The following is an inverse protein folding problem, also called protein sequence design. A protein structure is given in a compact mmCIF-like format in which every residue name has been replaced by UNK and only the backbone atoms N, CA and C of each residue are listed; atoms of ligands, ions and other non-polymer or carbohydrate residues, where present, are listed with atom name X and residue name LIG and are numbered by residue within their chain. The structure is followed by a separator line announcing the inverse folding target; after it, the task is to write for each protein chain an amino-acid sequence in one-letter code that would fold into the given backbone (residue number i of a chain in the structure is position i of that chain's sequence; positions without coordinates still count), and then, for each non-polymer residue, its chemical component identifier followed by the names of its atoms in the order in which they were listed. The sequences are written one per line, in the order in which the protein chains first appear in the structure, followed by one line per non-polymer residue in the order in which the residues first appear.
data_IF_631493315385
#
_entry.id   IF_631493315385
#
_cell.length_a   1.000
_cell.length_b   1.000
_cell.length_c   1.000
_cell.angle_alpha   90.00
_cell.angle_beta   90.00
_cell.angle_gamma   90.00
#
_symmetry.space_group_name_H-M   'P 1'
#
loop_
_entity.id
_entity.type
_entity.pdbx_description
1 polymer ?
#
# COMPACT_ATOMS: atom_id res chain seq x y z
N UNK A 1 26.55 7.17 -19.55
CA UNK A 1 26.09 8.40 -19.71
C UNK A 1 25.21 9.20 -18.71
N UNK A 2 24.50 8.65 -18.10
CA UNK A 2 24.08 8.85 -16.59
C UNK A 2 24.07 9.75 -15.84
N UNK A 3 25.47 8.39 -15.24
CA UNK A 3 26.31 9.22 -14.19
C UNK A 3 27.34 10.38 -14.57
N UNK A 4 27.38 10.65 -15.69
CA UNK A 4 28.35 11.96 -16.29
C UNK A 4 27.21 13.13 -16.32
N UNK A 5 25.83 13.31 -16.57
CA UNK A 5 24.69 14.04 -16.23
C UNK A 5 24.68 14.26 -15.05
N UNK A 6 24.92 13.47 -14.16
CA UNK A 6 24.46 13.44 -12.46
C UNK A 6 25.73 14.54 -12.14
N UNK A 7 26.93 13.93 -12.38
CA UNK A 7 28.32 14.78 -11.83
C UNK A 7 28.08 16.36 -12.54
N UNK A 8 27.98 16.25 -13.74
CA UNK A 8 27.79 18.16 -14.52
C UNK A 8 26.22 18.54 -13.81
N UNK A 9 25.43 18.16 -13.06
CA UNK A 9 24.72 18.84 -12.32
C UNK A 9 25.16 18.83 -11.07
N UNK A 10 25.75 18.32 -10.66
CA UNK A 10 26.35 18.74 -9.11
C UNK A 10 27.33 19.78 -9.39
N UNK A 11 28.22 19.44 -10.40
CA UNK A 11 29.13 20.71 -10.36
C UNK A 11 28.57 21.85 -10.81
N UNK A 12 27.61 21.95 -11.90
CA UNK A 12 26.94 23.42 -11.73
C UNK A 12 25.87 24.15 -10.45
N UNK A 13 25.45 23.06 -9.89
CA UNK A 13 24.97 23.28 -8.28
C UNK A 13 26.11 23.86 -7.31
N UNK A 14 27.57 23.33 -7.68
CA UNK A 14 28.81 23.55 -6.91
C UNK A 14 29.17 24.75 -7.11
N UNK A 15 29.35 24.99 -8.36
CA UNK A 15 29.74 26.56 -9.03
C UNK A 15 28.77 27.62 -8.71
N UNK A 16 27.13 27.36 -8.38
CA UNK A 16 26.30 28.57 -8.09
C UNK A 16 26.36 28.44 -6.54
N UNK A 17 26.33 27.43 -5.82
CA UNK A 17 26.69 27.92 -4.63
C UNK A 17 27.95 28.21 -4.41
N UNK A 18 29.35 28.23 -4.82
CA UNK A 18 30.54 28.93 -4.66
C UNK A 18 30.51 30.63 -4.71
N UNK A 19 29.76 30.81 -6.10
CA UNK A 19 29.27 31.97 -6.50
C UNK A 19 28.77 32.76 -5.71
N UNK A 20 27.90 32.04 -4.70
CA UNK A 20 27.11 32.85 -3.98
C UNK A 20 27.38 33.06 -2.58
N UNK A 21 28.62 32.24 -2.46
CA UNK A 21 29.19 32.42 -0.75
C UNK A 21 29.89 33.64 -0.90
N UNK A 22 30.71 34.30 -1.87
CA UNK A 22 31.25 35.97 -2.05
C UNK A 22 30.37 36.91 -2.12
N UNK A 23 28.68 36.50 -2.37
CA UNK A 23 27.83 37.78 -2.52
C UNK A 23 26.96 38.37 -1.54
N UNK A 24 27.20 37.35 -0.34
CA UNK A 24 26.18 37.87 0.78
C UNK A 24 26.20 39.30 0.89
N UNK A 25 24.77 39.64 0.65
CA UNK A 25 24.02 41.19 0.88
C UNK A 25 22.92 40.46 1.41
N UNK A 26 22.60 40.86 2.63
CA UNK A 26 21.65 40.48 3.72
C UNK A 26 19.99 40.64 3.20
N UNK A 27 19.74 40.96 2.12
CA UNK A 27 18.91 41.68 1.91
C UNK A 27 17.99 39.82 0.98
N UNK A 28 18.33 39.34 0.44
CA UNK A 28 17.76 38.16 -0.24
C UNK A 28 18.20 36.86 0.20
N UNK A 29 18.53 36.26 1.52
CA UNK A 29 19.45 35.14 1.75
C UNK A 29 18.16 33.56 1.46
N UNK A 30 16.72 34.30 1.81
CA UNK A 30 15.80 32.98 1.69
C UNK A 30 15.59 33.03 0.30
N UNK A 31 15.07 33.87 -0.56
CA UNK A 31 15.47 33.82 -2.41
C UNK A 31 16.42 32.67 -2.62
N UNK A 32 17.36 33.17 -2.60
CA UNK A 32 18.92 32.27 -2.72
C UNK A 32 18.67 30.75 -2.09
N UNK A 33 17.99 30.92 -0.64
CA UNK A 33 18.21 29.13 0.01
C UNK A 33 17.23 28.59 -1.31
N UNK A 34 15.68 29.15 -1.52
CA UNK A 34 14.62 28.52 -2.08
C UNK A 34 15.23 28.04 -3.20
N UNK A 35 15.97 28.89 -4.64
CA UNK A 35 16.74 28.97 -5.53
C UNK A 35 17.35 27.88 -5.79
N UNK A 36 18.63 27.89 -4.45
CA UNK A 36 19.80 26.42 -4.57
C UNK A 36 18.65 25.03 -3.46
N UNK A 37 17.73 25.38 -3.41
CA UNK A 37 17.56 23.83 -2.67
C UNK A 37 16.65 23.45 -3.79
N UNK A 38 15.70 24.15 -4.38
CA UNK A 38 15.25 23.38 -6.63
C UNK A 38 16.19 23.08 -6.96
N UNK A 39 17.29 23.49 -6.64
CA UNK A 39 18.53 22.81 -7.94
C UNK A 39 19.23 21.75 -7.24
N UNK A 40 19.26 21.73 -5.70
CA UNK A 40 19.94 20.66 -5.31
C UNK A 40 19.19 18.95 -5.10
N UNK A 41 17.78 19.39 -4.63
CA UNK A 41 16.78 18.46 -4.39
C UNK A 41 16.63 17.88 -5.51
N UNK A 42 16.44 17.63 -6.99
CA UNK A 42 16.04 17.14 -8.16
C UNK A 42 17.60 16.17 -8.53
N UNK A 43 18.97 16.72 -8.17
CA UNK A 43 19.99 15.89 -8.42
C UNK A 43 20.34 15.14 -7.02
N UNK A 44 19.67 15.30 -5.82
CA UNK A 44 19.82 13.93 -4.49
C UNK A 44 18.63 13.18 -5.08
N UNK A 45 17.62 13.62 -5.75
CA UNK A 45 16.41 12.64 -6.14
C UNK A 45 17.49 11.41 -7.04
N UNK A 46 17.69 12.43 -8.12
CA UNK A 46 18.16 11.05 -9.26
C UNK A 46 19.11 10.31 -9.04
N UNK A 47 20.22 11.06 -8.52
CA UNK A 47 21.55 9.94 -7.44
C UNK A 47 21.08 8.74 -7.14
N UNK A 48 20.07 9.03 -5.69
CA UNK A 48 19.37 8.36 -5.09
C UNK A 48 18.80 7.25 -5.89
N UNK A 49 18.16 7.48 -7.05
CA UNK A 49 17.42 6.83 -7.80
C UNK A 49 18.68 5.96 -8.56
N UNK A 50 19.88 6.24 -9.21
CA UNK A 50 20.87 5.53 -10.12
C UNK A 50 21.70 4.87 -8.59
N UNK A 51 21.73 5.02 -7.63
CA UNK A 51 22.51 4.39 -6.61
C UNK A 51 23.72 4.80 -6.36
N UNK A 52 24.12 6.39 -6.83
CA UNK A 52 24.97 7.22 -6.68
C UNK A 52 25.03 7.66 -5.67
N UNK A 53 25.22 7.04 -4.12
CA UNK A 53 25.04 7.27 -3.18
C UNK A 53 25.99 8.83 -2.22
N UNK A 54 27.31 9.10 -3.03
CA UNK A 54 28.20 10.25 -2.79
C UNK A 54 27.99 11.32 -3.26
N UNK A 55 27.15 11.55 -4.87
CA UNK A 55 27.03 12.29 -5.28
C UNK A 55 25.75 12.88 -4.57
N UNK A 56 24.12 12.18 -3.73
CA UNK A 56 23.65 12.62 -2.75
C UNK A 56 23.88 13.03 -1.97
N UNK A 57 25.02 12.35 -1.14
CA UNK A 57 25.53 12.57 0.35
C UNK A 57 26.12 14.38 0.03
N UNK A 58 26.93 14.28 -0.68
CA UNK A 58 27.67 16.09 -1.07
C UNK A 58 26.80 17.56 -0.96
N UNK A 59 25.64 16.48 -2.10
CA UNK A 59 24.57 17.56 -2.50
C UNK A 59 23.60 17.77 -1.69
N UNK A 60 23.06 16.58 -0.39
CA UNK A 60 22.78 17.33 0.62
C UNK A 60 23.24 17.65 1.72
N UNK A 61 24.72 17.54 1.90
CA UNK A 61 25.88 18.44 2.89
C UNK A 61 25.64 19.98 2.41
N UNK A 62 25.80 20.31 1.60
CA UNK A 62 25.45 21.60 0.99
C UNK A 62 23.89 21.83 1.07
N UNK A 63 22.81 21.27 0.63
CA UNK A 63 21.52 21.76 0.64
C UNK A 63 21.41 21.71 2.03
N UNK A 64 21.92 21.49 3.05
CA UNK A 64 22.38 21.43 4.72
C UNK A 64 22.03 23.13 4.94
N UNK A 65 22.63 24.19 4.48
CA UNK A 65 23.24 25.32 4.72
C UNK A 65 21.79 26.58 4.06
N UNK A 66 20.99 25.61 3.05
CA UNK A 66 19.92 26.54 2.59
C UNK A 66 18.54 26.15 3.79
N UNK A 67 18.68 24.92 3.92
CA UNK A 67 17.51 24.84 4.88
C UNK A 67 17.23 25.07 6.52
N UNK A 68 18.43 25.06 6.31
CA UNK A 68 18.82 25.97 8.03
C UNK A 68 18.36 27.59 8.14
N UNK A 69 18.87 28.00 6.80
CA UNK A 69 18.84 29.52 6.09
C UNK A 69 16.62 29.63 6.48
N UNK A 70 16.28 29.04 5.50
CA UNK A 70 14.75 28.60 5.85
C UNK A 70 14.45 28.82 7.19
N UNK A 71 15.00 27.67 7.92
CA UNK A 71 14.46 27.39 9.48
C UNK A 71 14.85 28.46 10.27
N UNK A 72 15.48 29.79 10.16
CA UNK A 72 16.30 30.69 10.80
C UNK A 72 15.46 31.64 10.74
N UNK A 73 14.63 32.02 9.51
CA UNK A 73 13.73 33.03 9.09
C UNK A 73 12.17 32.91 10.11
N UNK A 74 12.18 34.20 10.77
CA UNK A 74 11.19 34.34 11.78
C UNK A 74 9.68 34.23 11.34
N UNK A 75 9.19 33.05 11.21
CA UNK A 75 7.75 32.78 10.60
C UNK A 75 6.74 32.71 11.26
N UNK A 76 5.88 33.91 11.84
CA UNK A 76 5.08 33.68 12.65
C UNK A 76 4.00 32.30 12.33
N UNK A 77 3.09 31.89 13.19
CA UNK A 77 2.49 30.66 12.47
C UNK A 77 1.73 30.78 11.28
N UNK A 78 1.16 32.30 10.95
CA UNK A 78 -0.06 32.81 10.07
C UNK A 78 0.86 33.21 8.62
N UNK A 79 1.93 33.04 8.68
CA UNK A 79 2.64 33.95 7.53
C UNK A 79 3.62 32.67 6.91
N UNK A 80 3.55 31.39 7.36
CA UNK A 80 5.23 30.56 6.85
C UNK A 80 4.84 30.38 5.40
N UNK A 81 5.38 30.90 4.60
CA UNK A 81 5.92 30.24 3.12
C UNK A 81 5.90 29.52 2.78
N UNK A 82 4.62 29.14 2.16
CA UNK A 82 4.15 27.54 1.72
C UNK A 82 5.63 27.25 0.96
N UNK A 83 6.25 28.03 -0.28
CA UNK A 83 7.44 27.35 -0.73
C UNK A 83 8.45 26.84 -0.03
N UNK A 84 8.84 27.38 1.23
CA UNK A 84 9.73 27.17 2.22
C UNK A 84 9.62 25.75 2.78
N UNK A 85 8.22 25.62 2.85
CA UNK A 85 7.75 24.73 3.89
C UNK A 85 7.66 23.40 2.97
N UNK A 86 7.25 23.34 1.74
CA UNK A 86 7.78 22.30 0.69
C UNK A 86 9.39 21.96 0.23
N UNK A 87 10.24 22.76 0.14
CA UNK A 87 11.52 22.82 0.20
C UNK A 87 12.11 21.88 1.07
N UNK A 88 12.02 22.20 2.44
CA UNK A 88 12.11 21.88 3.94
C UNK A 88 11.35 20.03 3.75
N UNK A 89 10.54 20.01 3.69
CA UNK A 89 10.00 18.58 3.76
C UNK A 89 10.53 17.87 2.73
N UNK A 90 10.32 18.17 1.50
CA UNK A 90 11.45 17.84 0.70
C UNK A 90 12.98 17.21 0.72
N UNK A 91 13.61 18.24 1.62
CA UNK A 91 14.43 18.05 2.25
C UNK A 91 15.29 16.69 3.29
N UNK A 92 13.85 16.88 4.06
CA UNK A 92 14.15 16.27 4.71
C UNK A 92 13.74 14.49 4.62
N UNK A 93 12.70 14.62 3.34
CA UNK A 93 11.92 13.64 3.04
C UNK A 93 13.52 12.82 2.38
N UNK A 94 13.82 13.61 1.28
CA UNK A 94 15.65 13.00 0.95
C UNK A 94 16.32 12.30 1.75
N UNK A 95 16.69 13.32 2.42
CA UNK A 95 17.48 13.00 3.98
C UNK A 95 17.34 11.88 4.74
N UNK A 96 15.94 11.41 5.32
CA UNK A 96 15.49 10.37 5.24
C UNK A 96 15.94 8.98 4.83
N UNK A 97 15.32 9.75 3.49
CA UNK A 97 15.73 8.05 2.79
C UNK A 97 17.11 7.72 2.82
N UNK A 98 17.93 8.99 2.34
CA UNK A 98 19.29 9.07 1.98
C UNK A 98 20.23 8.16 3.35
N UNK A 99 19.78 8.76 4.67
CA UNK A 99 20.20 7.95 5.34
C UNK A 99 20.18 6.87 6.06
N UNK A 100 18.74 6.66 5.90
CA UNK A 100 18.80 4.70 5.86
C UNK A 100 19.51 4.14 4.96
N UNK A 101 19.54 4.64 2.94
CA UNK A 101 20.35 4.03 2.75
C UNK A 101 21.71 3.95 3.06
N UNK A 102 22.46 4.94 3.67
CA UNK A 102 23.54 4.91 4.49
C UNK A 102 23.50 3.89 5.90
N UNK A 103 22.50 3.32 6.12
CA UNK A 103 22.32 2.06 7.67
C UNK A 103 22.63 3.32 8.66
N UNK A 104 22.58 4.44 8.52
CA UNK A 104 22.25 5.68 9.74
C UNK A 104 21.05 5.72 9.99
N UNK A 105 19.99 5.05 10.79
CA UNK A 105 18.63 4.97 10.72
C UNK A 105 18.65 5.72 12.04
N UNK A 106 19.72 6.29 12.95
CA UNK A 106 19.70 7.36 14.14
C UNK A 106 19.21 8.53 13.40
N UNK A 107 20.22 9.16 12.33
CA UNK A 107 19.94 10.36 11.21
C UNK A 107 18.97 10.13 10.55
N UNK A 108 18.36 9.26 10.38
CA UNK A 108 17.09 9.25 9.88
C UNK A 108 15.65 9.55 10.78
N UNK A 109 15.59 8.92 11.82
CA UNK A 109 14.81 9.52 13.11
C UNK A 109 15.16 10.64 13.02
N UNK A 110 16.52 11.53 13.52
CA UNK A 110 16.45 12.64 14.11
C UNK A 110 16.06 13.67 12.73
N UNK A 111 16.25 13.64 11.81
CA UNK A 111 15.32 13.96 10.38
C UNK A 111 13.86 13.93 10.16
N UNK A 112 13.55 12.59 11.04
CA UNK A 112 11.68 12.56 10.69
C UNK A 112 11.69 13.89 11.84
N UNK A 113 12.21 13.93 12.89
CA UNK A 113 12.21 14.83 14.17
C UNK A 113 11.62 16.18 13.36
N UNK A 114 12.58 16.77 12.52
CA UNK A 114 12.41 17.99 11.93
C UNK A 114 11.09 18.37 11.09
N UNK A 115 10.64 17.24 10.45
CA UNK A 115 9.60 17.65 9.78
C UNK A 115 8.01 17.69 10.83
N UNK A 116 7.79 17.05 12.40
CA UNK A 116 6.96 17.57 13.44
C UNK A 116 6.39 19.42 13.56
N UNK A 117 7.40 20.51 13.26
CA UNK A 117 7.04 21.73 13.02
C UNK A 117 6.31 21.93 12.23
N UNK A 118 6.92 21.46 10.89
CA UNK A 118 5.66 21.83 9.53
C UNK A 118 4.99 20.97 9.21
N UNK A 119 4.45 19.82 10.27
CA UNK A 119 3.53 18.78 9.61
C UNK A 119 2.24 19.26 8.79
N UNK A 120 1.96 21.00 9.99
CA UNK A 120 0.70 20.72 9.59
C UNK A 120 0.51 21.84 8.24
N UNK A 121 1.35 21.85 7.96
CA UNK A 121 1.19 22.74 6.77
C UNK A 121 1.80 22.31 5.14
N UNK A 122 2.02 21.23 5.70
CA UNK A 122 2.37 20.19 4.48
C UNK A 122 1.56 20.01 3.54
N UNK A 123 1.83 20.53 1.87
CA UNK A 123 0.57 20.66 1.22
C UNK A 123 0.81 19.09 0.83
N UNK A 124 -0.17 18.31 -0.33
CA UNK A 124 -0.78 17.04 -0.88
C UNK A 124 0.36 15.94 -0.80
N UNK A 125 1.59 16.97 -1.86
CA UNK A 125 2.74 16.33 -2.62
C UNK A 125 3.81 16.07 -1.63
N UNK A 126 3.83 17.04 -0.55
CA UNK A 126 4.71 16.66 0.33
C UNK A 126 4.43 15.59 1.48
N UNK A 127 3.22 15.65 1.68
CA UNK A 127 2.63 14.15 2.36
C UNK A 127 2.83 12.94 1.78
N UNK A 128 2.73 13.05 0.42
CA UNK A 128 2.59 11.95 -0.24
C UNK A 128 4.44 11.66 -0.62
N UNK A 129 5.10 12.30 -0.74
CA UNK A 129 6.07 11.91 -1.19
C UNK A 129 6.89 11.44 -0.01
N UNK A 130 6.84 12.12 1.63
CA UNK A 130 7.04 11.81 2.45
C UNK A 130 6.38 10.51 2.98
N UNK A 131 4.96 10.06 2.67
CA UNK A 131 4.50 8.97 3.36
C UNK A 131 5.37 7.67 1.97
N UNK A 132 5.42 7.67 1.14
CA UNK A 132 6.31 6.80 -0.04
C UNK A 132 7.77 6.76 0.91
N UNK A 133 8.17 8.06 1.02
CA UNK A 133 10.02 7.22 1.89
C UNK A 133 9.89 6.63 3.18
N UNK A 134 8.74 6.73 3.88
CA UNK A 134 8.59 6.05 4.87
C UNK A 134 7.63 4.97 5.03
N UNK A 135 7.46 4.44 4.11
CA UNK A 135 6.57 3.25 3.59
C UNK A 135 7.99 2.34 3.12
N UNK A 136 9.22 2.95 2.03
CA UNK A 136 10.25 2.67 1.75
C UNK A 136 10.66 2.32 2.66
N UNK A 137 11.57 2.98 3.65
CA UNK A 137 11.95 2.58 4.19
C UNK A 137 11.63 1.65 5.55
N UNK A 138 10.18 1.38 5.77
CA UNK A 138 9.71 0.76 6.54
C UNK A 138 9.45 -0.68 6.13
N UNK A 139 9.75 -0.95 5.01
CA UNK A 139 8.96 -2.35 4.23
C UNK A 139 10.59 -2.96 3.87
N UNK A 140 11.72 -2.11 3.98
CA UNK A 140 13.03 -2.73 3.55
C UNK A 140 13.28 -3.17 5.03
N UNK A 141 13.54 -2.22 6.43
CA UNK A 141 13.18 -2.69 7.47
C UNK A 141 12.84 -4.33 7.94
N UNK A 142 11.28 -4.39 7.64
CA UNK A 142 10.88 -5.41 7.87
C UNK A 142 11.73 -6.59 6.76
N UNK A 143 11.56 -6.65 5.85
CA UNK A 143 12.74 -7.64 4.62
C UNK A 143 13.76 -7.88 5.71
N UNK A 144 14.12 -7.25 6.15
CA UNK A 144 15.61 -7.58 6.93
C UNK A 144 15.43 -8.03 9.15
N UNK A 145 14.00 -8.10 8.87
CA UNK A 145 13.47 -8.91 10.02
C UNK A 145 13.73 -8.05 11.27
N UNK A 146 13.04 -6.82 11.14
CA UNK A 146 13.37 -5.61 12.31
C UNK A 146 12.08 -4.83 12.24
N UNK A 147 11.15 -5.95 12.41
CA UNK A 147 9.53 -6.06 12.66
C UNK A 147 9.22 -4.70 13.16
N UNK A 148 9.57 -4.42 14.27
CA UNK A 148 8.85 -3.27 15.45
C UNK A 148 9.55 -1.73 14.84
N UNK A 149 10.75 -1.49 14.37
CA UNK A 149 11.65 -0.67 13.50
C UNK A 149 10.45 -0.10 12.42
N UNK A 150 10.38 -1.18 11.50
CA UNK A 150 10.10 -1.26 9.90
C UNK A 150 8.29 -0.81 10.29
N UNK A 151 7.49 -1.12 11.35
CA UNK A 151 6.13 -1.12 11.65
C UNK A 151 6.32 0.24 12.24
N UNK A 152 6.89 0.97 13.04
CA UNK A 152 7.08 2.22 12.96
C UNK A 152 6.88 3.45 12.19
N UNK A 153 8.13 2.82 11.57
CA UNK A 153 7.69 3.80 9.95
C UNK A 153 6.74 4.03 9.36
N UNK A 154 6.06 2.83 9.24
CA UNK A 154 4.66 2.18 8.61
C UNK A 154 4.02 3.03 9.23
N UNK A 155 3.57 2.96 10.35
CA UNK A 155 2.27 3.65 11.32
C UNK A 155 2.57 5.31 11.25
N UNK A 156 3.53 5.94 10.89
CA UNK A 156 4.36 7.36 10.31
C UNK A 156 3.54 7.64 9.37
N UNK A 157 3.56 6.76 8.49
CA UNK A 157 3.19 7.20 7.12
C UNK A 157 1.55 7.13 6.94
N UNK A 158 0.70 5.74 7.35
CA UNK A 158 -0.64 5.99 7.61
C UNK A 158 -1.02 6.75 8.47
N UNK A 159 -0.86 7.66 9.36
CA UNK A 159 -0.91 8.51 10.52
C UNK A 159 -0.55 9.80 9.85
N UNK A 160 0.46 9.88 8.86
CA UNK A 160 0.57 11.20 7.85
C UNK A 160 -0.68 11.38 6.79
N UNK A 161 -1.23 10.02 5.85
CA UNK A 161 -2.23 10.18 5.15
C UNK A 161 -3.35 10.14 5.85
N UNK A 162 -3.82 9.27 7.27
CA UNK A 162 -4.98 9.46 7.69
C UNK A 162 -5.50 11.24 8.22
N UNK A 163 -4.52 11.69 8.62
CA UNK A 163 -4.40 12.91 8.84
C UNK A 163 -5.06 14.39 8.40
N UNK A 164 -5.25 13.74 6.32
CA UNK A 164 -5.61 14.85 5.43
C UNK A 164 -6.50 15.14 5.64
N UNK A 165 -7.11 16.22 5.60
CA UNK A 165 -8.53 17.06 5.06
C UNK A 165 -9.11 16.83 4.16
N UNK A 166 -9.81 16.48 3.11
CA UNK A 166 -10.39 16.19 1.87
C UNK A 166 -10.21 14.72 1.18
N UNK A 167 -10.25 14.87 -0.30
CA UNK A 167 -10.28 13.93 -1.04
C UNK A 167 -8.98 13.13 -1.05
N UNK A 168 -8.26 12.04 -1.04
CA UNK A 168 -7.44 11.49 -0.84
C UNK A 168 -6.69 11.37 -2.65
N UNK A 169 -6.09 11.94 -3.31
CA UNK A 169 -5.14 11.61 -4.44
C UNK A 169 -5.59 10.09 -4.70
N UNK A 170 -5.09 9.89 -6.29
CA UNK A 170 -4.95 8.66 -6.60
C UNK A 170 -3.93 7.54 -6.14
N UNK A 171 -2.72 8.63 -6.22
CA UNK A 171 -1.07 8.59 -5.55
C UNK A 171 -1.65 7.68 -4.37
N UNK A 172 -2.03 8.92 -3.55
CA UNK A 172 -1.80 8.86 -1.68
C UNK A 172 -3.20 7.88 -1.34
N UNK A 173 -3.80 7.25 -2.26
CA UNK A 173 -5.27 5.87 -1.65
C UNK A 173 -4.31 4.83 -2.36
N UNK A 174 -3.33 4.68 -2.92
CA UNK A 174 -2.32 3.63 -3.41
C UNK A 174 -1.39 3.64 -2.44
N UNK A 175 -0.65 4.72 -1.71
CA UNK A 175 0.05 4.50 -0.96
C UNK A 175 -0.48 4.18 0.43
N UNK A 176 -1.27 4.67 0.44
CA UNK A 176 -2.58 4.25 2.29
C UNK A 176 -2.73 3.09 2.08
N UNK A 177 -3.33 2.05 0.93
CA UNK A 177 -3.37 0.91 0.96
C UNK A 177 -2.06 0.11 0.74
N UNK A 178 -0.77 0.80 -0.07
CA UNK A 178 0.30 -0.32 0.11
C UNK A 178 0.63 -0.33 1.62
N UNK A 179 0.79 0.57 2.53
CA UNK A 179 1.15 0.22 3.69
C UNK A 179 0.40 -0.13 4.63
N UNK A 180 -1.05 0.27 4.59
CA UNK A 180 -2.17 -0.50 5.21
C UNK A 180 -1.75 -1.99 4.88
N UNK A 181 -1.45 -2.40 3.67
CA UNK A 181 -1.73 -4.05 3.68
C UNK A 181 0.01 -4.52 4.19
N UNK A 182 0.84 -3.50 4.56
CA UNK A 182 2.24 -4.25 4.26
C UNK A 182 2.12 -4.34 6.67
N UNK A 183 1.34 -3.41 7.23
CA UNK A 183 0.99 -3.85 8.51
C UNK A 183 -0.07 -5.03 8.53
N UNK A 184 -0.91 -5.07 7.98
CA UNK A 184 -1.88 -6.33 8.29
C UNK A 184 -0.63 -7.26 7.78
N UNK A 185 -0.07 -7.69 7.13
CA UNK A 185 0.69 -8.54 7.03
C UNK A 185 1.75 -9.36 7.97
N UNK A 186 2.58 -8.01 8.40
CA UNK A 186 3.09 -8.02 9.50
C UNK A 186 2.33 -8.22 10.86
N UNK A 187 1.45 -7.73 11.20
CA UNK A 187 0.83 -8.03 12.47
C UNK A 187 0.20 -9.37 12.57
N UNK A 188 -0.54 -10.02 11.22
CA UNK A 188 -1.25 -11.42 11.08
C UNK A 188 0.08 -12.32 11.16
N UNK A 189 0.99 -12.25 10.33
CA UNK A 189 2.34 -12.71 10.11
C UNK A 189 2.92 -13.16 11.94
N UNK A 190 2.93 -12.54 12.84
CA UNK A 190 3.70 -12.02 14.10
C UNK A 190 3.49 -12.59 15.02
N UNK A 191 1.77 -12.94 14.89
CA UNK A 191 0.56 -13.29 15.95
C UNK A 191 1.28 -12.79 17.02
N UNK A 192 1.11 -11.50 16.94
CA UNK A 192 1.39 -10.16 18.19
C UNK A 192 -0.27 -10.23 18.62
N UNK A 193 -0.91 -10.89 19.12
CA UNK A 193 -2.40 -10.72 19.77
C UNK A 193 -2.56 -9.46 20.44
N UNK A 194 -1.43 -8.67 20.96
CA UNK A 194 -2.15 -8.01 21.34
C UNK A 194 -2.07 -6.42 20.39
N UNK A 195 -1.77 -6.96 19.37
CA UNK A 195 -1.60 -5.71 17.88
C UNK A 195 -3.21 -6.01 17.04
N UNK A 196 -4.43 -6.70 17.44
CA UNK A 196 -5.25 -7.08 16.22
C UNK A 196 -6.30 -5.56 16.36
N UNK A 197 -6.53 -5.22 18.05
CA UNK A 197 -7.29 -4.07 17.86
C UNK A 197 -6.59 -3.03 17.10
N UNK A 198 -5.31 -2.39 17.58
CA UNK A 198 -4.73 -1.51 16.34
C UNK A 198 -5.00 -1.70 14.87
N UNK A 199 -5.03 -3.24 14.29
CA UNK A 199 -4.80 -3.73 12.70
C UNK A 199 -6.63 -3.15 12.74
N UNK A 200 -7.66 -3.59 13.43
CA UNK A 200 -8.94 -3.00 13.21
C UNK A 200 -8.89 -1.82 12.96
N UNK A 201 -8.00 -0.84 14.13
CA UNK A 201 -8.79 0.60 14.09
C UNK A 201 -7.80 1.25 13.19
N UNK A 202 -6.69 0.87 12.36
CA UNK A 202 -5.68 0.58 11.33
C UNK A 202 -6.91 1.06 9.93
N UNK A 203 -7.28 -0.61 9.55
CA UNK A 203 -8.05 -0.85 9.01
C UNK A 203 -9.56 -0.56 8.72
N UNK A 204 -9.98 0.10 9.62
CA UNK A 204 -11.14 0.94 9.61
C UNK A 204 -10.89 2.45 9.14
N UNK A 205 -9.96 3.06 9.71
CA UNK A 205 -9.30 4.55 9.17
C UNK A 205 -9.01 4.68 7.76
N UNK A 206 -8.75 3.28 7.64
CA UNK A 206 -8.30 3.30 5.73
C UNK A 206 -9.64 2.87 5.16
N UNK A 207 -10.27 1.96 5.41
CA UNK A 207 -11.60 2.02 4.71
C UNK A 207 -12.97 2.73 4.40
N UNK A 208 -12.63 3.72 5.91
CA UNK A 208 -13.38 5.15 5.62
C UNK A 208 -13.20 5.89 4.62
N UNK A 209 -11.58 6.11 4.13
CA UNK A 209 -10.95 7.06 3.42
C UNK A 209 -11.11 6.75 1.85
N UNK A 210 -10.78 5.52 1.74
CA UNK A 210 -10.52 4.58 0.32
C UNK A 210 -11.81 4.30 -0.25
N UNK A 211 -12.97 3.81 0.82
CA UNK A 211 -13.70 2.76 0.23
C UNK A 211 -13.69 1.28 0.09
N UNK A 212 -14.39 0.54 -0.52
CA UNK A 212 -14.62 -0.70 -0.64
C UNK A 212 -13.81 -0.94 -1.73
N UNK A 213 -11.78 -1.37 -1.04
CA UNK A 213 -11.00 -1.85 -1.87
C UNK A 213 -10.94 -3.64 -1.37
N UNK A 214 -11.01 -4.51 -2.60
CA UNK A 214 -10.70 -5.97 -2.16
C UNK A 214 -9.84 -6.61 -1.20
N UNK A 215 -8.34 -5.90 -1.37
CA UNK A 215 -7.57 -6.11 -0.61
C UNK A 215 -7.59 -5.38 1.08
N UNK A 216 -8.66 -4.35 1.21
CA UNK A 216 -9.03 -4.07 2.69
C UNK A 216 -9.89 -5.02 3.11
N UNK A 217 -10.74 -5.11 2.04
CA UNK A 217 -12.06 -5.99 2.88
C UNK A 217 -11.34 -7.83 3.11
N UNK A 218 -10.60 -8.15 2.32
CA UNK A 218 -9.97 -9.27 2.62
C UNK A 218 -9.06 -9.33 3.86
N UNK A 219 -8.37 -8.24 4.34
CA UNK A 219 -7.98 -8.30 5.53
C UNK A 219 -9.13 -7.96 6.61
N UNK A 220 -10.39 -7.10 5.98
CA UNK A 220 -11.71 -7.25 7.22
C UNK A 220 -12.08 -8.68 7.52
N UNK A 221 -11.85 -9.50 6.16
CA UNK A 221 -12.56 -10.95 6.75
C UNK A 221 -11.53 -11.78 7.48
N UNK A 222 -9.98 -11.62 7.43
CA UNK A 222 -8.76 -12.17 7.81
C UNK A 222 -8.83 -11.27 9.66
N UNK A 223 -9.00 -10.14 10.00
CA UNK A 223 -9.08 -9.64 11.83
C UNK A 223 -10.76 -10.40 12.05
N UNK A 224 -11.60 -10.46 11.48
CA UNK A 224 -13.19 -10.66 11.56
C UNK A 224 -12.82 -12.37 11.96
N UNK A 225 -12.02 -13.34 11.07
CA UNK A 225 -11.98 -14.57 11.80
C UNK A 225 -11.06 -15.12 12.95
N UNK A 226 -9.87 -13.88 12.95
CA UNK A 226 -9.23 -13.67 14.29
C UNK A 226 -9.61 -13.37 15.31
N UNK A 227 -10.42 -12.71 15.32
CA UNK A 227 -11.45 -12.00 16.71
C UNK A 227 -12.41 -12.48 16.67
N UNK A 228 -12.98 -13.51 16.46
CA UNK A 228 -13.93 -14.39 16.81
C UNK A 228 -13.96 -15.51 17.73
N UNK A 229 -14.40 -15.04 19.32
CA UNK A 229 -14.33 -16.13 20.34
C UNK A 229 -15.78 -16.56 20.63
N UNK A 230 -16.66 -15.74 20.13
CA UNK A 230 -17.96 -16.51 20.64
C UNK A 230 -19.14 -15.90 19.61
N UNK A 231 -19.16 -15.07 18.21
CA UNK A 231 -20.39 -15.08 17.61
C UNK A 231 -20.25 -14.19 16.10
N UNK A 232 -19.32 -15.55 15.42
CA UNK A 232 -19.56 -15.76 13.73
C UNK A 232 -20.85 -15.50 13.51
N UNK A 233 -20.98 -14.26 12.62
CA UNK A 233 -22.20 -13.78 11.90
C UNK A 233 -21.42 -14.12 10.40
N UNK A 234 -22.60 -14.97 9.49
CA UNK A 234 -22.39 -15.39 8.54
C UNK A 234 -22.59 -14.32 7.80
N UNK A 235 -23.81 -14.13 7.85
CA UNK A 235 -24.20 -12.64 7.12
C UNK A 235 -23.49 -11.76 6.96
N UNK A 236 -22.85 -11.38 8.13
CA UNK A 236 -21.89 -10.35 8.32
C UNK A 236 -20.45 -10.62 7.14
N UNK A 237 -19.70 -11.87 7.76
CA UNK A 237 -18.75 -12.58 5.94
C UNK A 237 -19.09 -12.32 4.98
N UNK A 238 -20.65 -12.95 4.81
CA UNK A 238 -20.89 -12.77 3.39
C UNK A 238 -21.00 -11.59 2.29
N UNK A 239 -21.69 -10.29 3.58
CA UNK A 239 -21.89 -9.48 2.96
C UNK A 239 -20.12 -8.34 2.72
N UNK A 240 -19.76 -9.22 3.60
CA UNK A 240 -18.06 -8.49 2.67
C UNK A 240 -17.51 -9.12 2.05
N UNK A 241 -17.15 -10.31 1.44
CA UNK A 241 -17.30 -11.07 0.28
C UNK A 241 -18.41 -10.67 -0.83
N UNK A 242 -19.25 -10.45 -0.87
CA UNK A 242 -20.27 -9.14 -2.10
C UNK A 242 -19.63 -8.16 -1.95
N UNK A 243 -19.52 -7.32 -0.82
CA UNK A 243 -18.62 -5.76 -1.40
C UNK A 243 -17.32 -6.63 -1.79
N UNK A 244 -16.55 -7.59 -1.88
CA UNK A 244 -15.79 -7.54 -2.26
C UNK A 244 -15.59 -7.83 -3.61
N UNK A 245 -16.79 -9.02 -3.87
CA UNK A 245 -17.07 -9.31 -5.39
C UNK A 245 -17.28 -7.85 -6.52
N UNK A 246 -18.13 -6.88 -5.82
CA UNK A 246 -18.66 -5.57 -6.08
C UNK A 246 -17.81 -4.48 -6.51
N UNK A 247 -16.95 -4.76 -5.96
CA UNK A 247 -15.24 -3.33 -5.82
C UNK A 247 -15.26 -3.57 -7.43
N UNK A 248 -14.67 -1.93 -7.69
CA UNK A 248 -14.15 -1.49 -8.86
C UNK A 248 -12.44 -2.34 -8.85
N UNK A 249 -11.85 -2.95 -7.87
CA UNK A 249 -10.02 -2.97 -7.92
C UNK A 249 -10.14 -4.65 -7.97
N UNK A 250 -11.48 -5.29 -8.37
CA UNK A 250 -11.14 -6.54 -8.15
C UNK A 250 -10.42 -7.34 -9.65
N UNK A 251 -9.32 -7.79 -8.84
CA UNK A 251 -8.11 -8.60 -9.97
C UNK A 251 -7.61 -10.15 -9.87
N UNK A 252 -7.02 -10.47 -10.59
CA UNK A 252 -6.66 -12.06 -10.19
C UNK A 252 -6.21 -12.83 -9.59
N UNK A 253 -5.61 -11.60 -8.80
CA UNK A 253 -5.01 -11.95 -7.06
C UNK A 253 -6.47 -12.23 -5.95
N UNK A 254 -7.24 -11.05 -5.94
CA UNK A 254 -8.34 -10.43 -5.03
C UNK A 254 -9.76 -11.91 -5.52
N UNK A 255 -9.46 -12.40 -6.82
CA UNK A 255 -10.39 -13.59 -7.03
C UNK A 255 -10.19 -14.36 -6.27
N UNK A 256 -8.65 -14.89 -6.46
CA UNK A 256 -8.56 -15.92 -5.79
C UNK A 256 -8.44 -15.82 -3.97
N UNK A 257 -8.68 -14.79 -3.64
CA UNK A 257 -8.71 -14.40 -2.15
C UNK A 257 -10.33 -14.71 -1.81
N UNK A 258 -11.30 -13.61 -3.00
CA UNK A 258 -12.70 -14.28 -3.08
C UNK A 258 -12.76 -15.79 -2.79
N UNK A 259 -12.50 -16.45 -3.75
CA UNK A 259 -12.40 -18.51 -3.59
C UNK A 259 -12.33 -18.78 -2.03
N UNK A 260 -11.04 -18.12 -1.77
CA UNK A 260 -10.46 -19.37 -1.13
C UNK A 260 -11.48 -18.49 0.74
N UNK A 261 -12.14 -17.03 0.69
CA UNK A 261 -13.24 -17.06 1.65
C UNK A 261 -14.34 -17.70 1.37
N UNK A 262 -14.66 -18.12 0.03
CA UNK A 262 -16.40 -18.72 -0.19
C UNK A 262 -15.86 -19.98 0.14
N UNK A 263 -14.75 -21.06 0.08
CA UNK A 263 -14.36 -22.47 0.60
C UNK A 263 -14.69 -22.24 1.82
N UNK A 264 -14.66 -21.07 2.82
CA UNK A 264 -14.23 -21.26 3.88
C UNK A 264 -15.78 -20.87 4.65
N UNK A 265 -16.75 -20.13 3.98
CA UNK A 265 -18.24 -19.46 3.75
C UNK A 265 -18.63 -21.08 3.72
N UNK A 266 -18.36 -21.81 3.43
CA UNK A 266 -18.70 -23.19 2.35
C UNK A 266 -19.07 -24.43 3.74
N UNK A 267 -17.87 -23.78 3.98
CA UNK A 267 -17.72 -24.75 5.47
C UNK A 267 -19.04 -24.89 6.70
N UNK A 268 -19.48 -23.49 6.67
CA UNK A 268 -20.69 -23.05 7.89
C UNK A 268 -22.27 -23.10 7.12
N UNK A 269 -22.20 -22.60 5.64
CA UNK A 269 -23.63 -21.88 5.13
C UNK A 269 -23.19 -22.37 3.39
N UNK A 270 -24.46 -21.94 3.10
CA UNK A 270 -24.34 -22.14 1.52
C UNK A 270 -23.46 -20.62 0.98
N UNK A 271 -22.83 -20.44 0.40
CA UNK A 271 -22.18 -19.49 -0.38
C UNK A 271 -22.62 -19.46 -1.90
N UNK A 272 -23.90 -20.13 -2.40
CA UNK A 272 -24.61 -20.32 -3.54
C UNK A 272 -24.69 -19.05 -4.54
N UNK A 273 -25.13 -17.96 -4.04
CA UNK A 273 -25.59 -16.76 -4.61
C UNK A 273 -24.49 -15.93 -4.57
N UNK A 274 -23.33 -15.93 -3.72
CA UNK A 274 -21.91 -15.12 -4.00
C UNK A 274 -21.12 -16.00 -4.98
N UNK A 275 -21.24 -17.31 -5.14
CA UNK A 275 -20.23 -17.90 -6.19
C UNK A 275 -21.21 -17.42 -7.23
N UNK A 276 -22.37 -17.13 -7.65
CA UNK A 276 -22.98 -16.94 -8.70
C UNK A 276 -22.73 -15.90 -9.27
N UNK A 277 -22.52 -14.92 -8.33
CA UNK A 277 -22.22 -13.44 -8.46
C UNK A 277 -21.04 -13.41 -8.97
N UNK A 278 -19.70 -14.36 -8.38
CA UNK A 278 -18.73 -14.36 -8.74
C UNK A 278 -18.75 -14.53 -10.25
N UNK A 279 -18.97 -15.78 -10.44
CA UNK A 279 -18.90 -16.34 -11.55
C UNK A 279 -19.90 -15.59 -12.96
N UNK A 280 -21.09 -14.92 -12.96
CA UNK A 280 -21.14 -14.18 -13.63
C UNK A 280 -20.97 -12.82 -13.82
N UNK A 281 -20.07 -12.05 -13.08
CA UNK A 281 -19.95 -10.69 -13.25
C UNK A 281 -17.95 -10.81 -13.68
N UNK A 282 -17.51 -11.97 -13.25
CA UNK A 282 -15.85 -11.88 -13.06
C UNK A 282 -15.29 -13.36 -14.29
N UNK A 283 -15.96 -14.57 -13.64
CA UNK A 283 -15.43 -15.50 -14.59
C UNK A 283 -16.20 -15.71 -15.79
N UNK A 284 -16.92 -15.65 -16.53
CA UNK A 284 -17.50 -15.80 -17.17
C UNK A 284 -17.17 -14.79 -18.51
N UNK A 285 -17.65 -13.48 -17.99
CA UNK A 285 -17.02 -12.03 -18.75
C UNK A 285 -15.70 -12.17 -19.21
N UNK A 286 -15.03 -12.49 -18.10
CA UNK A 286 -13.74 -12.56 -18.47
C UNK A 286 -12.59 -13.07 -19.57
N UNK A 287 -13.59 -14.38 -19.84
CA UNK A 287 -13.30 -15.64 -20.76
C UNK A 287 -12.27 -16.15 -20.32
N UNK A 288 -11.53 -16.31 -19.09
CA UNK A 288 -10.68 -16.93 -18.02
C UNK A 288 -11.40 -18.41 -17.74
N UNK A 289 -11.13 -19.17 -18.42
CA UNK A 289 -11.28 -20.91 -18.52
C UNK A 289 -11.09 -21.24 -17.06
N UNK A 290 -9.89 -20.30 -16.43
CA UNK A 290 -9.51 -21.73 -15.13
C UNK A 290 -10.26 -20.68 -13.86
N UNK A 291 -10.61 -19.47 -13.97
CA UNK A 291 -11.10 -19.00 -12.61
C UNK A 291 -13.20 -19.31 -13.04
N UNK A 292 -13.69 -19.85 -14.38
CA UNK A 292 -14.67 -20.36 -14.21
C UNK A 292 -14.71 -21.65 -14.04
N UNK A 293 -13.99 -22.64 -14.48
CA UNK A 293 -13.87 -23.97 -13.91
C UNK A 293 -13.93 -23.85 -12.36
N UNK A 294 -13.10 -23.24 -11.72
CA UNK A 294 -12.84 -22.77 -10.33
C UNK A 294 -13.96 -22.76 -9.89
N UNK A 295 -15.01 -21.53 -9.99
CA UNK A 295 -16.31 -21.16 -9.46
C UNK A 295 -17.57 -22.14 -9.85
N UNK A 296 -17.57 -22.91 -11.04
CA UNK A 296 -18.15 -24.11 -11.39
C UNK A 296 -17.84 -25.07 -10.33
N UNK A 297 -16.75 -25.58 -10.45
CA UNK A 297 -16.26 -26.87 -9.10
C UNK A 297 -16.60 -26.50 -8.27
N UNK A 298 -16.26 -25.23 -7.82
CA UNK A 298 -16.79 -24.78 -5.94
C UNK A 298 -18.07 -24.78 -5.69
N UNK A 299 -19.31 -24.11 -6.70
CA UNK A 299 -20.22 -24.53 -6.53
C UNK A 299 -21.40 -25.86 -6.69
N UNK A 300 -20.42 -26.81 -8.14
CA UNK A 300 -21.12 -28.02 -7.80
C UNK A 300 -20.68 -28.89 -6.20
N UNK A 301 -19.22 -28.27 -5.84
CA UNK A 301 -18.88 -29.34 -4.66
C UNK A 301 -19.35 -28.52 -3.61
N UNK A 302 -19.76 -27.33 -3.32
CA UNK A 302 -20.67 -26.86 -1.77
C UNK A 302 -21.95 -27.25 -1.61
N UNK A 303 -22.69 -27.45 -3.37
CA UNK A 303 -23.97 -27.73 -3.51
C UNK A 303 -23.96 -29.44 -3.30
N UNK A 304 -23.59 -30.33 -3.08
CA UNK A 304 -23.16 -31.65 -3.15
C UNK A 304 -22.76 -32.21 -1.59
N UNK A 305 -22.06 -31.10 -1.41
CA UNK A 305 -21.70 -31.36 0.18
C UNK A 305 -21.97 -30.78 1.41
N UNK A 306 -22.74 -29.68 0.92
CA UNK A 306 -22.75 -28.77 2.37
C UNK A 306 -24.39 -29.02 2.39
N UNK A 307 -25.19 -29.14 1.16
CA UNK A 307 -26.64 -28.63 1.15
C UNK A 307 -27.57 -30.24 0.10
N UNK A 308 -28.36 -30.24 1.18
CA UNK A 308 -29.24 -31.70 0.45
C UNK A 308 -30.64 -30.66 -0.01
N UNK A 309 -30.89 -30.25 -1.11
CA UNK A 309 -32.04 -29.23 -1.36
C UNK A 309 -32.21 -29.60 -2.94
N UNK A 310 -33.66 -30.15 -3.30
CA UNK A 310 -34.07 -30.18 -4.52
C UNK A 310 -33.90 -28.78 -5.08
N UNK A 311 -34.41 -27.72 -4.29
CA UNK A 311 -34.01 -26.32 -5.39
C UNK A 311 -32.67 -25.99 -5.64
N UNK A 312 -32.05 -26.19 -4.51
CA UNK A 312 -30.66 -25.96 -5.29
C UNK A 312 -30.09 -26.67 -6.20
N UNK A 313 -30.33 -27.87 -6.11
CA UNK A 313 -30.26 -28.66 -7.58
C UNK A 313 -30.48 -28.04 -8.93
N UNK A 314 -31.93 -27.33 -8.87
CA UNK A 314 -32.29 -26.83 -9.46
C UNK A 314 -31.91 -25.86 -10.40
N UNK A 315 -30.95 -24.74 -9.04
CA UNK A 315 -30.64 -23.72 -9.52
C UNK A 315 -29.32 -23.93 -10.18
N UNK A 316 -28.54 -25.07 -9.72
CA UNK A 316 -27.56 -25.65 -10.06
C UNK A 316 -27.33 -26.20 -11.36
N UNK A 317 -28.39 -26.51 -11.94
CA UNK A 317 -28.75 -27.01 -13.06
C UNK A 317 -29.05 -25.74 -14.17
N UNK A 318 -29.71 -24.32 -14.02
CA UNK A 318 -30.15 -23.45 -14.20
C UNK A 318 -28.36 -22.86 -14.41
N UNK A 319 -27.58 -22.52 -13.41
CA UNK A 319 -26.80 -21.90 -13.83
C UNK A 319 -25.34 -22.39 -14.56
N UNK A 320 -25.27 -23.99 -14.64
CA UNK A 320 -24.38 -25.03 -15.60
C UNK A 320 -24.48 -24.55 -16.60
N UNK A 321 -26.27 -24.50 -17.30
CA UNK A 321 -26.78 -24.80 -18.62
C UNK A 321 -25.93 -23.08 -19.06
N UNK A 322 -26.38 -22.34 -18.51
CA UNK A 322 -26.30 -21.19 -18.74
C UNK A 322 -24.70 -20.85 -19.30
N UNK A 323 -23.47 -21.24 -18.34
CA UNK A 323 -22.53 -21.50 -18.80
C UNK A 323 -21.94 -22.23 -19.71
N UNK A 324 -22.68 -23.85 -19.86
CA UNK A 324 -22.53 -24.49 -20.98
C UNK A 324 -22.90 -23.22 -22.39
N UNK A 325 -24.19 -22.41 -22.30
CA UNK A 325 -24.43 -21.61 -23.50
C UNK A 325 -23.34 -20.36 -23.47
N UNK A 326 -22.57 -20.31 -22.95
CA UNK A 326 -21.84 -19.07 -22.96
C UNK A 326 -20.59 -19.18 -23.27
N UNK A 327 -20.13 -20.51 -23.20
CA UNK A 327 -18.65 -20.76 -23.57
C UNK A 327 -18.50 -20.68 -25.16
N UNK A 328 -17.63 -20.46 -25.27
CA UNK A 328 -17.30 -20.33 -27.01
C UNK A 328 -15.95 -22.01 -27.31
N UNK A 329 -15.39 -22.72 -26.18
CA UNK A 329 -14.61 -23.30 -26.29
C UNK A 329 -14.92 -23.90 -25.29
N UNK A 330 -14.62 -25.60 -25.67
CA UNK A 330 -14.85 -26.38 -24.20
C UNK A 330 -13.19 -26.38 -23.47
N UNK A 331 -12.74 -26.79 -21.85
CA UNK A 331 -11.71 -26.70 -21.36
C UNK A 331 -10.93 -27.63 -21.92
N UNK A 332 -9.75 -27.40 -22.41
CA UNK A 332 -8.94 -28.46 -22.36
C UNK A 332 -8.19 -29.30 -20.94
N UNK A 333 -8.05 -30.58 -21.35
CA UNK A 333 -7.88 -31.17 -19.82
C UNK A 333 -6.67 -30.59 -18.65
N UNK A 334 -5.76 -29.87 -19.29
CA UNK A 334 -4.88 -29.42 -18.81
C UNK A 334 -5.58 -27.89 -17.95
N UNK A 335 -6.52 -27.15 -18.05
CA UNK A 335 -7.69 -26.00 -17.75
C UNK A 335 -8.30 -27.08 -17.05
N UNK A 336 -8.68 -28.28 -16.83
CA UNK A 336 -9.92 -28.71 -15.63
C UNK A 336 -9.01 -28.98 -14.86
N UNK A 337 -7.78 -29.82 -14.91
CA UNK A 337 -6.77 -30.32 -13.91
C UNK A 337 -6.44 -29.26 -13.18
N UNK A 338 -6.06 -27.75 -13.69
CA UNK A 338 -5.76 -26.57 -12.92
C UNK A 338 -7.27 -26.09 -11.96
N UNK A 339 -8.54 -26.17 -12.29
CA UNK A 339 -9.32 -26.37 -11.64
C UNK A 339 -9.75 -26.73 -10.57
N UNK A 340 -9.20 -27.88 -10.46
CA UNK A 340 -9.12 -28.94 -9.20
C UNK A 340 -8.04 -28.75 -8.52
N UNK A 341 -6.84 -28.67 -8.82
CA UNK A 341 -5.58 -28.39 -8.21
C UNK A 341 -5.87 -27.81 -6.61
N UNK A 342 -6.86 -26.88 -6.29
CA UNK A 342 -7.13 -25.76 -5.07
C UNK A 342 -7.83 -26.83 -3.87
N UNK A 343 -7.99 -28.34 -4.60
CA UNK A 343 -8.26 -29.36 -3.38
C UNK A 343 -7.24 -29.89 -3.28
N UNK A 344 -6.09 -30.05 -3.21
CA UNK A 344 -4.81 -30.08 -2.58
C UNK A 344 -4.17 -29.38 -2.18
N UNK A 345 -4.70 -28.14 -1.53
CA UNK A 345 -3.95 -27.06 -0.65
C UNK A 345 -4.77 -27.65 0.53
N UNK A 346 -5.52 -28.54 1.15
CA UNK A 346 -6.32 -28.95 2.14
C UNK A 346 -5.53 -29.57 3.15
N UNK A 347 -4.34 -30.53 1.78
CA UNK A 347 -3.37 -31.18 2.47
C UNK A 347 -1.94 -30.82 2.92
N UNK A 348 -1.67 -29.82 2.83
CA UNK A 348 -0.19 -28.95 2.93
C UNK A 348 -0.47 -28.12 4.10
N UNK A 349 -1.29 -27.51 4.56
CA UNK A 349 -2.22 -26.81 5.26
C UNK A 349 -1.71 -27.14 7.26
N UNK A 350 -1.56 -28.49 7.27
CA UNK A 350 -1.91 -28.95 8.46
C UNK A 350 -0.15 -28.90 9.07
N UNK A 351 0.83 -27.84 8.42
CA UNK A 351 1.94 -28.05 9.23
C UNK A 351 2.59 -26.04 8.74
N UNK A 352 2.15 -25.23 8.80
CA UNK A 352 2.60 -24.22 8.74
C UNK A 352 1.37 -22.96 8.98
N UNK A 353 1.33 -22.69 10.33
CA UNK A 353 0.33 -21.33 11.47
C UNK A 353 1.79 -20.42 10.87
#
# INVERSE_FOLDING_TARGET
MQRLVLHSWLLAFLLFHLSRLGATTSGNSVFEAEYLLELVLPVTAASMNDSELGVARLAMQRGATYVNILESTPNTRDCRNPQATRLQAAYYSLRILLSWKEDRLDVAEHMFSKIDPIRRDLDDSSVENLANVLQNVGTDLISKQNLESGLNWLRRGHHLLSSKTGILSPKAKHLHLAICNIIMQVITKSNLQESIGEARSILDSVLSRIGDHPVLLHWQLVILHVTDECGFSEEAYASIIQRMILSPGFSENTFHLALAHLVRLGDKCSPSELLDELLFRHALPGENAIWLGKVVFLRIWTTFNVIYSHEEYRKLGDVVEKVHQSIRRHLSWVEVEACQAQGDIKRSSSGAI
#
